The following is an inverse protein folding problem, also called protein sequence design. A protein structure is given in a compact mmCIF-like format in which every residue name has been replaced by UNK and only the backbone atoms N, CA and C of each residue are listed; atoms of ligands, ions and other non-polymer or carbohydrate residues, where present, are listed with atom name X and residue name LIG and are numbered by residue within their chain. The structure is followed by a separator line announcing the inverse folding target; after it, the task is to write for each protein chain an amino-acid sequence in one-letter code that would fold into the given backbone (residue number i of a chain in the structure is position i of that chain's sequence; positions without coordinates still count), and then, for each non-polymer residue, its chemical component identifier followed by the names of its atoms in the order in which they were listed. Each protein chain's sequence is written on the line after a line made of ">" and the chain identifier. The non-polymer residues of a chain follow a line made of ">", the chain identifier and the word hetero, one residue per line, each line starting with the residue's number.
data_IF_435307328815
#
_entry.id   IF_435307328815
#
_cell.length_a   1.000
_cell.length_b   1.000
_cell.length_c   1.000
_cell.angle_alpha   90.00
_cell.angle_beta   90.00
_cell.angle_gamma   90.00
#
_symmetry.space_group_name_H-M   'P 1'
#
loop_
_entity.id
_entity.type
_entity.pdbx_description
1 polymer ?
#
# COMPACT_ATOMS: atom_id res chain seq x y z
N UNK A 1 23.02 6.31 13.92
CA UNK A 1 22.84 7.06 13.15
C UNK A 1 22.23 8.83 13.38
N UNK A 2 23.23 10.05 12.73
CA UNK A 2 22.28 11.08 13.00
C UNK A 2 21.21 11.08 12.34
N UNK A 3 20.07 11.64 13.26
CA UNK A 3 18.74 11.65 12.12
C UNK A 3 19.04 13.71 11.06
N UNK A 4 20.28 14.15 11.63
CA UNK A 4 20.85 15.13 10.47
C UNK A 4 21.19 14.54 9.20
N UNK A 5 22.31 14.16 9.22
CA UNK A 5 22.86 13.29 8.60
C UNK A 5 21.95 12.53 7.39
N UNK A 6 20.94 11.97 7.85
CA UNK A 6 20.05 11.05 7.34
C UNK A 6 19.22 11.67 6.25
N UNK A 7 19.20 13.07 7.02
CA UNK A 7 18.34 14.00 6.04
C UNK A 7 18.78 14.57 5.33
N UNK A 8 20.50 14.94 5.10
CA UNK A 8 21.09 15.43 4.52
C UNK A 8 21.62 14.52 3.29
N UNK A 9 21.94 13.36 3.99
CA UNK A 9 21.84 12.26 2.71
C UNK A 9 20.66 11.90 1.81
N UNK A 10 19.88 12.15 2.01
CA UNK A 10 18.66 11.92 1.03
C UNK A 10 18.41 13.67 -0.04
N UNK A 11 18.96 14.81 0.81
CA UNK A 11 18.61 15.91 0.20
C UNK A 11 19.40 16.01 -0.87
N UNK A 12 20.89 15.71 -0.53
CA UNK A 12 21.56 15.83 -1.42
C UNK A 12 21.86 14.43 -2.33
N UNK A 13 21.62 13.35 -2.19
CA UNK A 13 21.43 12.25 -3.48
C UNK A 13 22.58 11.80 -3.01
N UNK A 14 23.38 11.92 -1.82
CA UNK A 14 24.36 11.19 -1.84
C UNK A 14 24.57 9.55 -1.65
N UNK A 15 23.34 8.67 -1.63
CA UNK A 15 23.33 7.48 -1.77
C UNK A 15 22.57 6.80 -2.76
N UNK A 16 22.65 5.37 -3.24
CA UNK A 16 21.39 4.91 -4.45
C UNK A 16 20.42 5.16 -3.88
N UNK A 17 20.16 4.40 -2.24
CA UNK A 17 19.04 4.14 -1.47
C UNK A 17 17.88 5.50 -1.87
N UNK A 18 18.23 6.51 -2.34
CA UNK A 18 17.34 7.28 -3.09
C UNK A 18 16.55 6.90 -4.18
N UNK A 19 17.56 6.09 -4.52
CA UNK A 19 16.95 5.62 -5.74
C UNK A 19 16.36 3.90 -5.63
N UNK A 20 16.20 3.43 -4.56
CA UNK A 20 15.92 2.14 -4.41
C UNK A 20 14.75 1.28 -4.78
N UNK A 21 13.86 2.62 -4.47
CA UNK A 21 12.76 2.28 -4.87
C UNK A 21 11.77 3.24 -6.39
N UNK A 22 12.00 2.43 -7.34
CA UNK A 22 11.89 2.65 -8.72
C UNK A 22 10.47 3.66 -8.61
N UNK A 23 9.47 2.97 -7.82
CA UNK A 23 8.12 3.80 -7.72
C UNK A 23 8.10 5.39 -6.90
N UNK A 24 9.34 5.59 -6.87
CA UNK A 24 9.48 6.81 -5.59
C UNK A 24 10.61 7.90 -6.58
N UNK A 25 10.05 8.83 -6.66
CA UNK A 25 10.64 10.25 -6.94
C UNK A 25 10.82 10.99 -5.77
N UNK A 26 12.15 11.71 -5.78
CA UNK A 26 12.68 12.71 -4.68
C UNK A 26 11.30 14.10 -4.44
N UNK A 27 11.01 13.83 -3.79
CA UNK A 27 9.53 14.15 -2.86
C UNK A 27 9.96 14.81 -1.53
N UNK A 28 8.81 15.10 -1.05
CA UNK A 28 8.80 15.70 0.62
C UNK A 28 8.08 13.93 1.38
N UNK A 29 7.53 13.14 0.63
CA UNK A 29 7.02 12.18 1.01
C UNK A 29 7.72 10.76 0.84
N UNK A 30 9.16 11.34 -0.51
CA UNK A 30 10.06 10.09 -0.29
C UNK A 30 11.19 10.45 0.72
N UNK A 31 11.31 11.26 1.02
CA UNK A 31 12.28 11.95 2.40
C UNK A 31 11.52 11.28 3.72
N UNK A 32 10.27 11.51 4.08
CA UNK A 32 9.90 11.13 5.65
C UNK A 32 9.54 9.33 5.15
N UNK A 33 9.49 8.91 4.06
CA UNK A 33 9.26 7.24 3.99
C UNK A 33 11.31 6.79 3.74
N UNK A 34 12.37 7.69 3.29
CA UNK A 34 13.39 7.26 3.62
C UNK A 34 13.87 7.11 5.05
N UNK A 35 13.70 8.34 5.77
CA UNK A 35 14.11 8.28 6.76
C UNK A 35 13.39 7.28 7.70
N UNK A 36 11.79 6.97 8.06
CA UNK A 36 11.23 5.81 8.64
C UNK A 36 12.25 4.70 8.15
N UNK A 37 11.98 4.22 6.95
CA UNK A 37 12.96 2.89 6.33
C UNK A 37 13.86 2.75 7.01
N UNK A 38 15.08 3.50 6.91
CA UNK A 38 16.54 3.29 7.38
C UNK A 38 16.41 3.37 8.77
N UNK A 39 15.26 4.10 9.41
CA UNK A 39 15.06 3.38 11.05
C UNK A 39 14.74 2.77 11.55
N UNK A 40 13.70 1.82 10.93
CA UNK A 40 12.81 0.58 11.05
C UNK A 40 14.01 -0.55 10.53
N UNK A 41 14.78 0.02 9.49
CA UNK A 41 15.81 -1.36 8.95
C UNK A 41 16.43 -1.78 10.14
N UNK A 42 17.21 -0.29 10.86
CA UNK A 42 18.21 -0.78 11.70
C UNK A 42 16.94 -1.28 13.16
N UNK A 43 16.23 -1.43 13.29
CA UNK A 43 15.66 -1.66 14.08
C UNK A 43 15.21 -3.06 14.29
N UNK A 44 15.08 -4.04 12.70
CA UNK A 44 14.73 -5.03 12.56
C UNK A 44 16.36 -6.08 12.77
N UNK A 45 17.40 -5.27 12.21
CA UNK A 45 18.71 -6.38 12.22
C UNK A 45 19.56 -5.76 13.31
N UNK A 46 18.48 -5.20 14.56
CA UNK A 46 19.55 -4.91 16.04
C UNK A 46 18.38 -5.81 16.74
N UNK A 47 17.01 -5.38 16.72
CA UNK A 47 16.13 -6.10 18.21
C UNK A 47 15.36 -6.95 17.67
N UNK A 48 15.13 -7.61 15.93
CA UNK A 48 14.50 -8.80 15.92
C UNK A 48 15.11 -9.74 15.35
N UNK A 49 16.22 -9.83 14.28
CA UNK A 49 16.78 -10.24 13.78
C UNK A 49 17.90 -11.17 14.43
N UNK A 50 18.51 -12.20 14.53
CA UNK A 50 19.28 -13.15 15.09
C UNK A 50 20.28 -12.51 14.55
N UNK A 51 21.52 -11.97 15.68
CA UNK A 51 22.98 -11.43 14.91
C UNK A 51 23.40 -12.43 13.98
N UNK A 52 23.23 -13.82 13.73
CA UNK A 52 23.86 -14.34 12.25
C UNK A 52 23.46 -13.64 11.08
N UNK A 53 21.15 -13.62 10.93
CA UNK A 53 20.76 -13.21 9.76
C UNK A 53 21.13 -11.81 9.57
N UNK A 54 21.08 -10.81 10.71
CA UNK A 54 21.77 -9.04 10.74
C UNK A 54 23.35 -9.54 9.59
N UNK A 55 24.32 -10.10 10.38
CA UNK A 55 25.26 -10.28 9.79
C UNK A 55 25.85 -10.46 8.41
N UNK A 56 24.75 -12.11 8.29
CA UNK A 56 24.61 -12.26 6.83
C UNK A 56 23.65 -11.11 5.76
N UNK A 57 22.93 -10.53 6.46
CA UNK A 57 22.66 -9.12 5.53
C UNK A 57 23.47 -8.48 5.35
N UNK A 58 24.26 -7.74 6.65
CA UNK A 58 25.03 -6.71 6.08
C UNK A 58 26.17 -7.29 5.46
N UNK A 59 26.97 -8.09 5.30
CA UNK A 59 27.62 -8.95 4.68
C UNK A 59 27.46 -9.12 2.87
N UNK A 60 26.13 -8.83 2.82
CA UNK A 60 25.44 -9.27 1.54
C UNK A 60 25.80 -10.80 0.97
N UNK A 61 25.80 -11.67 2.28
CA UNK A 61 25.48 -13.11 1.96
C UNK A 61 24.23 -13.75 1.84
N UNK A 62 23.30 -12.51 2.53
CA UNK A 62 21.99 -12.72 2.33
C UNK A 62 21.27 -11.36 1.62
N UNK A 63 20.32 -10.87 1.37
CA UNK A 63 19.06 -10.11 1.42
C UNK A 63 17.72 -9.99 2.29
N UNK A 64 17.72 -9.14 2.70
CA UNK A 64 16.46 -9.47 3.70
C UNK A 64 15.38 -8.63 3.18
N UNK A 65 14.49 -8.92 2.10
CA UNK A 65 13.29 -8.00 1.76
C UNK A 65 12.90 -6.61 2.74
N UNK A 66 12.06 -5.78 2.23
CA UNK A 66 11.24 -5.00 3.21
C UNK A 66 11.45 -4.88 4.19
N UNK A 67 13.18 -4.53 4.82
CA UNK A 67 13.54 -3.86 6.22
C UNK A 67 13.15 -2.93 6.62
N UNK A 68 12.40 -1.68 5.43
CA UNK A 68 12.54 -0.21 5.73
C UNK A 68 10.78 -0.72 6.61
N UNK A 69 9.75 -1.93 6.35
CA UNK A 69 8.46 -1.88 7.06
C UNK A 69 8.29 -2.71 8.20
N UNK A 70 7.60 -2.55 9.53
CA UNK A 70 7.72 -3.08 10.12
C UNK A 70 6.36 -4.17 10.33
N UNK A 71 5.83 -4.65 9.44
CA UNK A 71 4.47 -5.12 8.93
C UNK A 71 4.69 -6.58 8.16
N UNK A 72 3.57 -6.94 7.57
CA UNK A 72 3.69 -7.90 6.87
C UNK A 72 4.16 -7.85 5.38
N UNK A 73 4.80 -8.21 4.19
CA UNK A 73 5.01 -8.09 3.34
C UNK A 73 3.47 -7.71 2.16
N UNK A 74 2.52 -9.34 1.88
CA UNK A 74 1.92 -8.33 0.97
C UNK A 74 0.59 -8.75 1.20
N UNK A 75 -0.43 -8.53 0.99
CA UNK A 75 -1.79 -8.98 2.03
C UNK A 75 -2.79 -9.30 0.73
N UNK A 76 -3.25 -10.82 0.57
CA UNK A 76 -4.71 -10.91 0.00
C UNK A 76 -5.93 -10.77 0.74
N UNK A 77 -6.69 -9.80 0.36
CA UNK A 77 -8.34 -9.09 0.92
C UNK A 77 -8.96 -9.77 0.53
N UNK A 78 -9.97 -10.28 1.48
CA UNK A 78 -11.77 -11.18 1.64
C UNK A 78 -12.55 -9.93 0.59
N UNK A 79 -12.39 -9.86 -0.69
CA UNK A 79 -13.47 -8.70 -0.95
C UNK A 79 -14.97 -9.18 -0.42
N UNK A 80 -15.51 -10.18 -0.55
CA UNK A 80 -16.70 -11.02 0.25
C UNK A 80 -16.72 -9.99 1.43
N UNK A 81 -16.14 -10.22 2.63
CA UNK A 81 -16.27 -9.83 3.74
C UNK A 81 -16.37 -7.84 3.08
N UNK A 82 -15.85 -7.32 2.86
CA UNK A 82 -15.67 -5.69 1.92
C UNK A 82 -17.19 -5.35 1.80
N UNK A 83 -17.57 -6.55 1.05
CA UNK A 83 -18.91 -5.87 0.36
C UNK A 83 -20.28 -6.32 1.25
N UNK A 84 -19.92 -7.38 2.25
CA UNK A 84 -21.17 -7.88 3.22
C UNK A 84 -20.66 -7.05 4.42
N UNK A 85 -19.32 -6.49 4.88
CA UNK A 85 -19.59 -5.82 6.17
C UNK A 85 -19.58 -4.05 5.93
N UNK A 86 -18.79 -3.58 4.62
CA UNK A 86 -19.04 -2.53 4.50
C UNK A 86 -16.88 -1.90 4.87
N UNK A 87 -16.63 -0.94 4.69
CA UNK A 87 -15.49 -0.58 5.13
C UNK A 87 -15.63 0.13 6.73
N UNK A 88 -14.96 -1.13 7.96
CA UNK A 88 -15.00 -0.73 9.22
C UNK A 88 -13.83 -1.60 9.80
N UNK A 89 -13.71 -1.57 11.70
CA UNK A 89 -13.05 -1.94 12.16
C UNK A 89 -11.93 -1.34 12.89
N UNK A 90 -11.96 -0.22 12.55
CA UNK A 90 -10.57 0.84 13.11
C UNK A 90 -11.31 1.69 13.96
N UNK A 91 -11.13 1.07 15.29
CA UNK A 91 -11.55 1.94 16.60
C UNK A 91 -11.16 3.68 16.39
N UNK A 92 -12.23 4.47 16.73
CA UNK A 92 -12.13 6.21 16.47
C UNK A 92 -12.13 6.65 15.01
N UNK A 93 -12.25 5.60 13.85
CA UNK A 93 -12.31 6.48 12.82
C UNK A 93 -13.76 5.82 12.03
N UNK A 94 -14.07 6.66 11.49
CA UNK A 94 -15.29 6.58 10.00
C UNK A 94 -15.15 5.80 9.34
N UNK A 95 -16.70 4.69 9.51
CA UNK A 95 -16.88 3.90 8.75
C UNK A 95 -17.97 3.63 7.49
N UNK A 96 -18.05 3.09 6.92
CA UNK A 96 -18.84 2.88 5.72
C UNK A 96 -20.00 1.74 5.75
N UNK A 97 -21.28 1.56 5.37
CA UNK A 97 -22.06 0.39 5.39
C UNK A 97 -21.70 -0.38 3.71
N UNK A 98 -22.14 -1.27 3.84
CA UNK A 98 -22.20 -2.64 2.92
C UNK A 98 -22.54 -1.55 1.62
N UNK A 99 -21.97 -1.65 0.36
CA UNK A 99 -22.33 -1.07 -1.12
C UNK A 99 -23.74 -1.43 -1.44
N UNK A 100 -24.03 -0.71 -2.11
CA UNK A 100 -25.92 -1.16 -3.04
C UNK A 100 -25.16 -1.10 -4.51
N UNK A 101 -24.58 -0.24 -4.86
CA UNK A 101 -24.53 -0.08 -6.37
C UNK A 101 -22.98 -0.52 -6.53
N UNK A 102 -22.92 -0.05 -7.90
CA UNK A 102 -21.64 -0.99 -8.69
C UNK A 102 -20.74 0.13 -8.18
N UNK A 103 -20.65 1.00 -8.57
CA UNK A 103 -20.08 2.63 -8.67
C UNK A 103 -19.43 2.80 -6.96
N UNK A 104 -20.31 2.32 -5.76
CA UNK A 104 -20.23 2.83 -4.91
C UNK A 104 -19.07 1.62 -4.34
N UNK A 105 -19.02 0.31 -4.77
CA UNK A 105 -18.73 -0.73 -4.52
C UNK A 105 -17.18 -0.38 -5.05
N UNK A 106 -16.64 -0.03 -6.18
CA UNK A 106 -15.54 0.59 -6.42
C UNK A 106 -14.85 1.50 -5.77
N UNK A 107 -15.57 2.03 -5.45
CA UNK A 107 -14.86 3.47 -4.97
C UNK A 107 -14.73 3.37 -3.38
N UNK A 108 -15.25 1.76 -2.61
CA UNK A 108 -14.71 1.17 -1.60
C UNK A 108 -13.93 0.61 -1.73
N UNK A 109 -13.57 -0.49 -2.76
CA UNK A 109 -12.55 -0.84 -2.71
C UNK A 109 -11.16 0.33 -3.12
N UNK A 110 -11.48 1.14 -4.39
CA UNK A 110 -10.58 2.10 -3.82
C UNK A 110 -9.97 2.50 -2.78
N UNK A 111 -10.87 3.08 -2.07
CA UNK A 111 -10.42 3.87 -0.72
C UNK A 111 -10.23 2.17 0.74
N UNK A 112 -10.64 1.45 0.42
CA UNK A 112 -9.61 -0.03 1.06
C UNK A 112 -8.60 -0.25 0.85
N UNK A 113 -8.10 0.25 -0.31
CA UNK A 113 -6.99 -0.24 -0.93
C UNK A 113 -5.38 1.09 -0.59
N UNK A 114 -6.32 1.71 -0.81
CA UNK A 114 -5.52 3.14 -0.25
C UNK A 114 -4.89 3.36 1.30
N UNK A 115 -6.09 2.89 1.52
CA UNK A 115 -5.85 2.84 3.55
C UNK A 115 -5.11 1.88 4.04
N UNK A 116 -5.55 0.22 3.21
CA UNK A 116 -4.61 -0.88 3.72
C UNK A 116 -3.50 -0.78 3.37
N UNK A 117 -2.64 0.40 2.49
CA UNK A 117 -1.28 0.32 1.54
C UNK A 117 -0.09 0.79 2.80
N UNK A 118 -1.15 1.25 3.73
CA UNK A 118 0.39 1.89 5.09
C UNK A 118 0.24 0.96 6.01
N UNK A 119 -0.21 -0.58 5.56
CA UNK A 119 -0.38 -1.51 6.66
C UNK A 119 0.64 -2.49 6.41
N UNK A 120 0.97 -2.88 4.85
CA UNK A 120 1.85 -3.31 4.20
C UNK A 120 2.99 -2.99 3.24
N UNK A 121 4.23 -3.90 3.32
CA UNK A 121 5.25 -3.21 2.45
C UNK A 121 5.13 -3.47 1.18
N UNK A 122 4.49 -4.58 0.59
CA UNK A 122 4.12 -4.75 -0.77
C UNK A 122 2.88 -4.47 -1.17
N UNK A 123 2.77 -5.93 -2.28
CA UNK A 123 1.26 -5.58 -3.53
C UNK A 123 -0.15 -6.37 -2.07
N UNK A 124 -0.93 -5.30 -2.62
CA UNK A 124 -2.22 -5.47 -1.95
C UNK A 124 -3.08 -6.07 -2.76
N UNK A 125 -3.89 -6.82 -2.68
CA UNK A 125 -4.85 -7.94 -3.92
C UNK A 125 -6.60 -8.38 -3.50
N UNK A 126 -7.73 -8.10 -4.20
CA UNK A 126 -8.60 -8.86 -3.56
C UNK A 126 -8.75 -9.89 -4.77
N UNK A 127 -8.99 -11.43 -4.42
CA UNK A 127 -9.61 -11.86 -5.49
C UNK A 127 -10.75 -12.33 -5.78
N UNK A 128 -11.45 -12.53 -7.18
CA UNK A 128 -12.82 -13.01 -7.92
C UNK A 128 -13.35 -11.62 -7.93
N UNK A 129 -12.60 -10.44 -8.35
CA UNK A 129 -13.29 -8.87 -8.22
C UNK A 129 -14.14 -9.42 -9.67
N UNK A 130 -14.61 -9.99 -10.53
CA UNK A 130 -15.71 -10.23 -11.75
C UNK A 130 -16.29 -11.16 -10.98
N UNK A 131 -16.66 -12.04 -10.36
CA UNK A 131 -17.07 -12.79 -9.34
C UNK A 131 -18.14 -12.08 -8.06
N UNK A 132 -17.48 -10.95 -7.45
CA UNK A 132 -18.43 -10.46 -6.72
C UNK A 132 -19.13 -9.29 -6.94
N UNK A 133 -18.54 -8.77 -8.29
CA UNK A 133 -19.02 -7.50 -8.56
C UNK A 133 -20.42 -7.78 -9.48
N UNK A 134 -20.19 -8.90 -10.57
CA UNK A 134 -21.21 -9.01 -11.45
C UNK A 134 -22.75 -8.78 -10.25
N UNK A 135 -23.10 -8.98 -9.55
CA UNK A 135 -24.51 -9.01 -9.17
C UNK A 135 -24.59 -7.63 -8.91
N UNK A 136 -23.44 -6.31 -8.36
CA UNK A 136 -24.19 -5.37 -8.30
C UNK A 136 -24.32 -4.56 -9.81
N UNK A 137 -23.68 -5.16 -10.71
CA UNK A 137 -24.00 -4.65 -12.63
C UNK A 137 -25.07 -5.34 -12.82
N UNK A 138 -25.47 -6.73 -12.68
CA UNK A 138 -26.89 -7.02 -12.65
C UNK A 138 -27.92 -6.25 -12.01
N UNK A 139 -27.73 -5.99 -11.11
CA UNK A 139 -28.90 -5.35 -10.03
C UNK A 139 -29.36 -4.33 -10.06
N UNK A 140 -28.03 -2.91 -10.70
CA UNK A 140 -28.30 -1.36 -11.40
C UNK A 140 -28.58 -1.74 -13.18
N UNK A 141 -28.89 -3.21 -13.80
CA UNK A 141 -29.17 -3.49 -14.75
C UNK A 141 -27.85 -2.55 -16.02
N UNK A 142 -26.93 -2.68 -15.68
CA UNK A 142 -25.54 -1.44 -15.97
C UNK A 142 -25.54 -1.72 -17.54
N UNK A 143 -25.37 -1.46 -18.93
CA UNK A 143 -25.59 -1.26 -20.26
C UNK A 143 -23.70 -1.28 -19.81
N UNK A 144 -22.71 -2.60 -20.83
CA UNK A 144 -21.59 -2.30 -21.24
C UNK A 144 -20.74 -1.50 -21.15
N UNK A 145 -21.52 -0.06 -21.69
CA UNK A 145 -20.88 1.00 -21.72
C UNK A 145 -20.65 1.96 -20.16
N UNK A 146 -21.84 1.52 -19.49
CA UNK A 146 -21.90 2.26 -18.07
C UNK A 146 -20.73 0.85 -17.41
N UNK A 147 -20.79 0.23 -17.49
CA UNK A 147 -19.70 -0.88 -16.64
C UNK A 147 -18.30 -0.37 -17.25
N UNK A 148 -17.85 -0.40 -18.31
CA UNK A 148 -16.69 0.02 -19.12
C UNK A 148 -16.25 1.35 -18.34
N UNK A 149 -17.48 2.49 -18.56
CA UNK A 149 -17.09 3.72 -17.96
C UNK A 149 -16.87 3.50 -16.35
N UNK A 150 -17.24 2.99 -15.63
CA UNK A 150 -16.87 3.05 -14.34
C UNK A 150 -16.02 2.43 -13.62
N UNK A 151 -15.58 1.31 -14.61
CA UNK A 151 -14.00 0.43 -14.44
C UNK A 151 -13.04 1.40 -14.87
N UNK A 152 -13.32 2.50 -16.25
CA UNK A 152 -12.17 3.22 -16.32
C UNK A 152 -11.77 4.13 -14.82
N UNK A 153 -12.98 4.81 -14.48
CA UNK A 153 -13.00 5.55 -13.35
C UNK A 153 -12.49 4.98 -12.16
N UNK A 154 -12.57 4.21 -12.03
CA UNK A 154 -11.44 2.90 -11.07
C UNK A 154 -10.60 2.80 -11.25
N UNK A 155 -10.03 2.22 -12.25
CA UNK A 155 -8.53 2.11 -12.77
C UNK A 155 -8.18 3.72 -12.81
N UNK A 156 -8.35 4.80 -13.24
CA UNK A 156 -7.92 5.86 -13.52
C UNK A 156 -7.86 6.40 -11.82
N UNK A 157 -8.73 6.45 -10.83
CA UNK A 157 -8.48 6.74 -9.43
C UNK A 157 -7.44 5.92 -8.44
N UNK A 158 -7.13 4.34 -8.83
CA UNK A 158 -5.95 3.56 -8.50
C UNK A 158 -4.61 3.33 -9.01
N UNK A 159 -4.52 4.55 -9.86
CA UNK A 159 -3.27 5.31 -10.29
C UNK A 159 -2.60 6.48 -10.35
N UNK A 160 -3.95 7.21 -9.52
CA UNK A 160 -2.88 8.70 -8.78
C UNK A 160 -2.40 8.43 -7.54
N UNK A 161 -0.70 8.44 -7.89
CA UNK A 161 -0.20 8.13 -6.51
C UNK A 161 -0.19 9.20 -5.20
N UNK A 162 -0.39 10.58 -5.79
CA UNK A 162 -1.04 11.45 -4.92
C UNK A 162 -1.81 11.79 -3.72
N UNK A 163 -2.48 10.64 -3.70
CA UNK A 163 -3.66 11.02 -3.04
C UNK A 163 -3.78 10.74 -1.50
N UNK A 164 -2.26 10.27 -1.15
CA UNK A 164 -2.35 9.50 0.35
C UNK A 164 -0.84 9.98 0.65
N UNK A 165 -0.03 10.18 -0.05
CA UNK A 165 1.48 10.27 0.18
C UNK A 165 2.32 9.08 -0.12
N UNK A 166 1.93 8.34 -0.63
CA UNK A 166 2.55 6.93 -0.86
C UNK A 166 2.77 6.74 -2.39
N UNK A 167 3.26 5.12 -2.86
CA UNK A 167 2.94 4.80 -4.14
C UNK A 167 1.72 4.35 -4.19
N UNK A 168 0.84 4.84 -5.64
CA UNK A 168 0.02 3.65 -6.18
C UNK A 168 -0.25 1.98 -5.48
N UNK A 169 -0.88 1.77 -4.77
CA UNK A 169 -1.22 0.19 -4.25
C UNK A 169 -1.67 -0.79 -5.31
#
# INVERSE_FOLDING_TARGET
>A
MNPIELVDSYLHKLDWKVKENANMSYSIQGLNFYISQEVVKQYWLTKVFPERAAKAHRSGEIHIHDLGFLGPYCVGWDLEDLLRTGFRGAPGKTESKPAKHFRVALLQIANFLYTMQGEAAGAQAFSNVDTYLAPFIYYDRLSYGEVKQAVQEFVFNMNVPTRVGFQTP
#
